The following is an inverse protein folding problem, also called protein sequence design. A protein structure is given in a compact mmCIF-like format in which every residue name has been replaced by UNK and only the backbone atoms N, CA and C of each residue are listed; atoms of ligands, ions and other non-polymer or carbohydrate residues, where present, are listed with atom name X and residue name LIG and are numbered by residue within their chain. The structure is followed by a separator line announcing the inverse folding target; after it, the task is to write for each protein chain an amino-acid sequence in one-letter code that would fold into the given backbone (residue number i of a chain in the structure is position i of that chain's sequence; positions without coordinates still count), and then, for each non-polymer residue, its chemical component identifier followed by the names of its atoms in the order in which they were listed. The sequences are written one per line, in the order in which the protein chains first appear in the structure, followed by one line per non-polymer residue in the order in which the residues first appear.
data_IF_171426590035
#
_entry.id   IF_171426590035
#
_cell.length_a   1.000
_cell.length_b   1.000
_cell.length_c   1.000
_cell.angle_alpha   90.00
_cell.angle_beta   90.00
_cell.angle_gamma   90.00
#
_symmetry.space_group_name_H-M   'P 1'
#
loop_
_entity.id
_entity.type
_entity.pdbx_description
1 polymer ?
#
# COMPACT_ATOMS: atom_id res chain seq x y z
N UNK A 1 -15.43 42.41 30.86
CA UNK A 1 -14.73 41.67 30.93
C UNK A 1 -13.74 40.79 31.39
N UNK A 2 -13.60 39.36 31.27
CA UNK A 2 -13.13 39.22 30.30
C UNK A 2 -13.94 38.00 29.04
N UNK A 3 -13.27 38.27 27.94
CA UNK A 3 -14.31 37.77 27.03
C UNK A 3 -13.24 36.02 26.57
N UNK A 4 -13.93 34.50 26.57
CA UNK A 4 -13.51 33.67 26.34
C UNK A 4 -12.95 33.51 25.31
N UNK A 5 -11.69 34.11 24.87
CA UNK A 5 -10.68 33.23 23.65
C UNK A 5 -11.75 31.91 23.43
N UNK A 6 -12.40 31.86 22.43
CA UNK A 6 -12.27 30.21 21.98
C UNK A 6 -10.69 30.46 21.27
N UNK A 7 -9.53 29.48 21.29
CA UNK A 7 -8.89 29.27 21.09
C UNK A 7 -9.18 28.27 19.34
N UNK A 8 -9.40 28.99 18.31
CA UNK A 8 -9.41 28.36 17.20
C UNK A 8 -8.29 27.62 16.55
N UNK A 9 -7.99 26.18 17.06
CA UNK A 9 -7.51 25.62 16.88
C UNK A 9 -6.90 25.04 15.14
N UNK A 10 -6.51 26.17 14.61
CA UNK A 10 -6.41 26.51 13.34
C UNK A 10 -4.90 25.51 13.15
N UNK A 11 -4.87 24.25 13.37
CA UNK A 11 -3.34 24.27 13.23
C UNK A 11 -3.71 22.68 12.26
N UNK A 12 -3.89 22.42 11.05
CA UNK A 12 -4.15 20.81 10.76
C UNK A 12 -2.51 20.42 11.02
N UNK A 13 -3.29 19.65 12.06
CA UNK A 13 -2.11 18.72 13.02
C UNK A 13 -1.15 17.84 11.55
N UNK A 14 -0.20 18.26 10.88
CA UNK A 14 0.96 17.74 9.85
C UNK A 14 0.80 15.98 10.52
N UNK A 15 0.00 15.33 9.73
CA UNK A 15 -0.02 13.82 10.14
C UNK A 15 1.12 13.26 10.00
N UNK A 16 2.17 12.32 10.98
CA UNK A 16 3.12 12.10 11.19
C UNK A 16 3.47 11.24 9.93
N UNK A 17 4.41 11.16 9.63
CA UNK A 17 4.93 10.10 8.06
C UNK A 17 5.96 9.50 8.20
N UNK A 18 6.25 8.05 8.36
CA UNK A 18 7.38 7.53 8.60
C UNK A 18 8.13 7.44 7.55
N UNK A 19 7.43 7.43 6.43
CA UNK A 19 7.90 7.06 4.82
C UNK A 19 7.28 7.61 3.87
N UNK A 20 7.50 8.13 2.84
CA UNK A 20 7.34 8.88 1.48
C UNK A 20 8.05 8.01 0.10
N UNK A 21 7.81 7.56 -0.52
CA UNK A 21 8.28 7.37 -2.12
C UNK A 21 6.79 7.34 -2.87
N UNK A 22 7.08 7.36 -4.25
CA UNK A 22 6.30 6.70 -5.54
C UNK A 22 6.39 5.34 -5.64
N UNK A 23 5.37 4.83 -5.90
CA UNK A 23 5.37 3.12 -6.08
C UNK A 23 4.24 2.68 -7.41
N UNK A 24 4.20 1.86 -8.22
CA UNK A 24 3.67 0.61 -9.04
C UNK A 24 3.11 -0.07 -8.33
N UNK A 25 1.64 -0.51 -8.32
CA UNK A 25 1.06 -1.33 -8.65
C UNK A 25 1.07 -2.22 -9.54
N UNK A 26 1.64 -3.34 -9.60
CA UNK A 26 1.96 -4.32 -10.60
C UNK A 26 0.71 -5.17 -10.86
N UNK A 27 0.20 -5.65 -9.76
CA UNK A 27 -1.17 -6.47 -9.57
C UNK A 27 -1.88 -6.54 -8.28
N UNK A 28 -3.16 -7.16 -8.30
CA UNK A 28 -3.67 -7.56 -7.64
C UNK A 28 -3.94 -8.96 -7.47
N UNK A 29 -3.99 -10.11 -6.62
CA UNK A 29 -4.56 -11.25 -7.06
C UNK A 29 -5.55 -11.23 -5.96
N UNK A 30 -6.60 -11.76 -6.49
CA UNK A 30 -7.58 -11.87 -5.21
C UNK A 30 -7.49 -13.82 -4.69
N UNK A 31 -7.40 -14.71 -3.86
CA UNK A 31 -7.41 -15.66 -3.54
C UNK A 31 -8.36 -16.25 -2.63
N UNK A 32 -8.87 -17.32 -2.61
CA UNK A 32 -9.95 -17.76 -1.88
C UNK A 32 -9.66 -17.96 0.12
N UNK A 33 -10.74 -17.18 0.25
CA UNK A 33 -11.07 -16.95 1.85
C UNK A 33 -10.48 -18.30 2.41
N UNK A 34 -10.64 -19.26 2.30
CA UNK A 34 -9.49 -20.48 3.10
C UNK A 34 -8.25 -21.00 2.38
N UNK A 35 -7.70 -19.74 1.64
CA UNK A 35 -5.96 -20.36 1.27
C UNK A 35 -5.58 -19.19 2.33
N UNK A 36 -4.75 -19.65 2.75
CA UNK A 36 -3.28 -19.23 3.64
C UNK A 36 -2.23 -18.86 3.03
N UNK A 37 -1.95 -17.67 3.15
CA UNK A 37 -1.27 -16.74 2.52
C UNK A 37 -0.02 -17.55 2.53
N UNK A 38 0.74 -17.77 1.13
CA UNK A 38 1.93 -18.86 1.33
C UNK A 38 3.71 -17.90 0.63
N UNK A 39 4.66 -18.31 0.85
CA UNK A 39 5.59 -17.41 0.50
C UNK A 39 5.64 -18.61 -0.81
N UNK A 40 6.01 -19.68 -1.01
CA UNK A 40 6.08 -20.23 -2.68
C UNK A 40 4.88 -19.89 -3.59
N UNK A 41 3.81 -19.56 -3.06
CA UNK A 41 2.98 -19.26 -4.09
C UNK A 41 2.93 -17.82 -4.34
N UNK A 42 3.39 -16.94 -3.87
CA UNK A 42 3.74 -15.87 -3.77
C UNK A 42 5.05 -15.31 -5.13
N UNK A 43 6.20 -15.98 -4.53
CA UNK A 43 7.10 -16.31 -5.24
C UNK A 43 7.18 -16.77 -7.01
N UNK A 44 5.92 -17.38 -6.80
CA UNK A 44 5.65 -18.19 -8.13
C UNK A 44 4.49 -17.06 -8.83
N UNK A 45 3.81 -16.41 -8.39
CA UNK A 45 2.98 -15.45 -8.91
C UNK A 45 4.11 -14.27 -9.38
N UNK A 46 4.87 -13.50 -8.55
CA UNK A 46 6.14 -12.56 -9.04
C UNK A 46 6.76 -12.73 -10.07
N UNK A 47 7.56 -14.13 -10.73
CA UNK A 47 8.09 -14.80 -11.18
C UNK A 47 7.25 -14.61 -12.65
N UNK A 48 5.77 -14.52 -12.83
CA UNK A 48 5.24 -14.65 -13.47
C UNK A 48 4.37 -12.95 -14.00
N UNK A 49 4.58 -12.55 -13.38
CA UNK A 49 4.30 -10.40 -12.91
C UNK A 49 5.44 -9.72 -13.60
N UNK A 50 7.07 -10.74 -13.77
CA UNK A 50 7.75 -9.79 -14.28
C UNK A 50 7.75 -8.82 -15.01
N UNK A 51 7.61 -9.14 -16.52
CA UNK A 51 7.11 -8.48 -17.57
C UNK A 51 5.96 -7.94 -17.31
N UNK A 52 5.02 -7.69 -16.59
CA UNK A 52 3.67 -6.62 -16.57
C UNK A 52 3.36 -5.75 -16.49
N UNK A 53 2.48 -4.96 -17.37
CA UNK A 53 2.39 -3.30 -16.92
C UNK A 53 2.14 -3.39 -15.77
N UNK A 54 2.37 -2.11 -14.98
CA UNK A 54 1.85 -1.32 -14.17
C UNK A 54 0.15 -1.13 -14.28
N UNK A 55 -0.60 -1.07 -12.93
CA UNK A 55 -1.95 -0.89 -13.40
C UNK A 55 -1.48 0.66 -12.82
N UNK A 56 -1.31 1.12 -11.70
CA UNK A 56 -1.37 2.24 -11.07
C UNK A 56 0.36 2.91 -11.05
N UNK A 57 0.09 4.49 -10.90
CA UNK A 57 1.57 4.63 -10.47
C UNK A 57 0.97 5.60 -9.49
N UNK A 58 1.05 5.58 -8.16
CA UNK A 58 0.46 5.93 -6.80
C UNK A 58 1.78 6.57 -5.57
N UNK A 59 1.72 7.52 -5.15
CA UNK A 59 2.61 8.00 -3.70
C UNK A 59 2.09 7.47 -2.76
N UNK A 60 3.07 6.24 -2.02
CA UNK A 60 3.19 5.43 -0.97
C UNK A 60 3.42 6.29 0.45
N UNK A 61 2.66 6.35 1.05
CA UNK A 61 3.16 7.01 2.74
C UNK A 61 2.86 6.19 3.86
N UNK A 62 3.74 5.94 4.40
CA UNK A 62 3.38 4.85 5.84
C UNK A 62 2.94 6.19 6.92
N UNK A 63 1.73 5.88 7.14
CA UNK A 63 1.31 6.80 8.78
C UNK A 63 1.20 5.70 10.01
N UNK A 64 1.27 6.54 10.40
CA UNK A 64 1.03 5.45 12.11
C UNK A 64 0.10 4.47 12.34
N UNK A 65 -1.29 4.35 11.49
CA UNK A 65 -2.52 3.37 11.12
C UNK A 65 -2.43 2.93 9.84
N UNK A 66 -1.20 3.12 9.02
CA UNK A 66 -1.11 2.31 8.19
C UNK A 66 -0.49 2.62 6.90
N UNK A 67 -0.54 2.34 5.62
CA UNK A 67 -0.18 2.21 4.29
C UNK A 67 -1.22 3.17 3.54
N UNK A 68 -0.97 4.37 3.44
CA UNK A 68 -1.56 5.38 2.76
C UNK A 68 -1.24 5.30 1.26
N UNK A 69 -2.50 5.11 0.28
CA UNK A 69 -2.02 5.04 -1.13
C UNK A 69 -2.73 6.22 -1.88
N UNK A 70 -1.92 7.44 -2.56
CA UNK A 70 -2.69 8.30 -3.47
C UNK A 70 -2.32 8.33 -5.12
N UNK A 71 -3.14 9.37 -5.56
CA UNK A 71 -2.92 9.16 -7.23
C UNK A 71 -1.76 10.38 -7.12
N UNK A 72 -0.78 10.22 -7.85
CA UNK A 72 -0.27 10.96 -8.14
C UNK A 72 -0.32 12.19 -9.19
N UNK A 73 -1.37 11.99 -10.14
CA UNK A 73 -1.94 13.32 -10.43
C UNK A 73 -3.72 12.62 -10.37
N UNK A 74 -4.44 14.02 -10.91
CA UNK A 74 -6.11 13.90 -11.24
C UNK A 74 -5.78 12.66 -12.25
N UNK A 75 -5.17 12.91 -13.63
CA UNK A 75 -5.52 11.95 -15.11
C UNK A 75 -5.15 10.44 -14.18
N UNK A 76 -4.18 10.22 -13.21
CA UNK A 76 -3.62 8.96 -13.07
C UNK A 76 -4.57 8.17 -12.75
N UNK A 77 -4.74 6.70 -13.11
CA UNK A 77 -5.72 5.58 -12.52
C UNK A 77 -5.37 5.51 -10.95
N UNK A 78 -6.91 5.67 -10.16
CA UNK A 78 -6.62 5.61 -8.95
C UNK A 78 -6.39 4.38 -8.33
N UNK A 79 -5.52 3.79 -6.85
CA UNK A 79 -5.21 2.41 -6.47
C UNK A 79 -6.32 1.95 -6.20
N UNK A 80 -6.71 0.83 -5.99
CA UNK A 80 -7.77 -0.29 -6.09
C UNK A 80 -8.03 0.06 -4.95
N UNK A 81 -7.19 0.72 -3.55
CA UNK A 81 -7.50 0.72 -2.07
C UNK A 81 -6.56 2.02 -1.82
N UNK A 82 -7.23 2.44 -1.06
CA UNK A 82 -6.77 4.32 -0.91
C UNK A 82 -5.34 4.09 0.54
N UNK A 83 -5.95 3.19 1.56
CA UNK A 83 -5.27 2.54 2.65
C UNK A 83 -5.89 1.40 3.23
N UNK A 84 -4.29 0.75 4.08
CA UNK A 84 -4.24 -0.50 4.27
C UNK A 84 -3.92 -0.26 5.22
N UNK A 85 -4.78 -0.48 6.21
CA UNK A 85 -4.53 -0.38 7.79
C UNK A 85 -3.44 -1.65 8.52
N UNK A 86 -2.97 -1.31 8.94
CA UNK A 86 -1.79 -2.25 9.62
C UNK A 86 -2.47 -3.73 10.60
N UNK A 87 -3.71 -3.31 11.04
CA UNK A 87 -4.24 -4.49 10.92
C UNK A 87 -4.72 -5.50 10.23
N UNK A 88 -4.69 -5.15 8.78
CA UNK A 88 -5.61 -5.90 8.12
C UNK A 88 -4.35 -6.68 6.96
N UNK A 89 -2.91 -6.35 7.07
CA UNK A 89 -1.95 -6.87 6.63
C UNK A 89 -1.40 -7.95 7.29
N UNK A 90 -2.00 -9.69 7.36
CA UNK A 90 -1.52 -10.26 7.87
C UNK A 90 0.32 -10.66 7.73
N UNK A 91 0.82 -10.38 6.59
CA UNK A 91 1.86 -10.90 5.85
C UNK A 91 2.42 -9.67 4.73
N UNK A 92 3.90 -9.41 5.00
CA UNK A 92 4.25 -8.67 3.43
C UNK A 92 5.81 -9.34 3.21
N UNK A 93 5.87 -9.93 1.85
CA UNK A 93 7.19 -10.05 1.37
C UNK A 93 7.79 -9.14 0.43
N UNK A 94 9.00 -9.86 0.58
CA UNK A 94 10.24 -8.89 0.22
C UNK A 94 11.16 -10.30 -0.50
N UNK A 95 12.25 -9.92 -1.66
CA UNK A 95 12.24 -11.14 -2.41
C UNK A 95 14.45 -10.52 -2.41
N UNK A 96 14.93 -11.11 -2.14
CA UNK A 96 16.43 -10.39 -2.48
C UNK A 96 17.04 -10.52 -3.81
N UNK A 97 16.21 -11.35 -4.73
CA UNK A 97 16.09 -11.15 -6.34
C UNK A 97 15.82 -9.75 -6.51
N UNK A 98 14.41 -9.56 -6.52
CA UNK A 98 13.73 -8.64 -6.94
C UNK A 98 13.75 -7.45 -5.52
N UNK A 99 14.58 -6.67 -4.63
CA UNK A 99 14.31 -5.61 -3.74
C UNK A 99 13.79 -5.08 -4.02
N UNK A 100 13.13 -4.57 -4.83
CA UNK A 100 11.98 -3.01 -5.26
C UNK A 100 10.57 -3.52 -5.17
N UNK A 101 10.76 -4.96 -4.99
CA UNK A 101 9.15 -5.25 -5.47
C UNK A 101 8.49 -5.80 -3.47
N UNK A 102 7.65 -4.99 -2.76
CA UNK A 102 6.89 -5.26 -1.96
C UNK A 102 5.76 -6.07 -2.19
N UNK A 103 5.31 -6.94 -1.50
CA UNK A 103 4.02 -7.47 -1.79
C UNK A 103 3.33 -7.63 -0.55
N UNK A 104 1.85 -7.30 -0.29
CA UNK A 104 1.32 -7.37 0.81
C UNK A 104 0.24 -8.11 0.58
N UNK A 105 -0.06 -8.98 1.50
CA UNK A 105 -1.67 -9.79 1.78
C UNK A 105 -1.99 -9.45 2.83
N UNK A 106 -2.93 -8.87 2.29
CA UNK A 106 -4.50 -8.27 3.30
C UNK A 106 -5.74 -9.21 3.38
N UNK A 107 -6.22 -9.03 4.63
CA UNK A 107 -7.61 -9.09 4.32
C UNK A 107 -8.35 -8.00 4.56
N UNK A 108 -9.60 -8.09 3.55
CA UNK A 108 -10.64 -7.41 3.25
C UNK A 108 -11.84 -8.06 4.45
N UNK A 109 -12.10 -7.46 5.59
CA UNK A 109 -13.26 -8.01 6.25
C UNK A 109 -14.30 -7.75 6.05
N UNK A 110 -14.79 -6.67 5.23
CA UNK A 110 -16.09 -5.78 4.58
C UNK A 110 -16.31 -6.87 3.46
N UNK A 111 -15.19 -7.10 2.38
CA UNK A 111 -15.53 -8.34 1.46
C UNK A 111 -15.67 -9.46 1.77
N UNK A 112 -15.04 -10.10 2.81
CA UNK A 112 -14.16 -11.62 3.57
C UNK A 112 -13.44 -11.91 2.11
N UNK A 113 -12.49 -11.07 1.87
CA UNK A 113 -11.93 -11.31 0.81
C UNK A 113 -10.47 -11.79 1.05
N UNK A 114 -9.10 -12.59 0.78
CA UNK A 114 -7.64 -11.99 0.83
C UNK A 114 -7.23 -11.98 -0.38
N UNK A 115 -6.23 -11.33 -0.81
CA UNK A 115 -5.56 -11.08 -1.51
C UNK A 115 -3.97 -10.39 -1.48
N UNK A 116 -3.25 -10.80 -2.35
CA UNK A 116 -2.01 -10.49 -2.88
C UNK A 116 -1.73 -8.60 -3.49
N UNK A 117 -1.17 -7.56 -2.82
CA UNK A 117 -0.97 -7.03 -4.22
C UNK A 117 0.53 -6.40 -4.13
N UNK A 118 0.76 -6.24 -5.27
CA UNK A 118 2.36 -6.74 -5.64
C UNK A 118 2.65 -4.95 -5.87
N UNK A 119 3.58 -4.53 -5.31
CA UNK A 119 3.92 -2.94 -5.08
C UNK A 119 5.65 -3.03 -5.86
N UNK A 120 6.06 -2.05 -7.10
CA UNK A 120 7.34 -2.23 -7.45
C UNK A 120 7.66 -0.44 -6.97
N UNK A 121 8.82 -0.45 -5.92
CA UNK A 121 9.14 0.88 -5.44
C UNK A 121 10.17 1.11 -6.19
N UNK A 122 10.75 2.45 -6.46
CA UNK A 122 11.67 2.77 -7.60
C UNK A 122 12.95 2.39 -6.81
N UNK A 123 13.75 2.09 -8.19
CA UNK A 123 15.20 1.66 -7.91
C UNK A 123 15.74 2.68 -6.95
N UNK A 124 16.22 3.01 -5.75
CA UNK A 124 16.65 3.84 -5.30
C UNK A 124 18.76 4.11 -6.04
N UNK A 125 19.23 4.57 -7.21
CA UNK A 125 20.30 5.10 -7.70
C UNK A 125 20.88 5.59 -6.21
N UNK A 126 21.58 5.37 -4.93
CA UNK A 126 22.85 5.60 -4.34
C UNK A 126 24.22 5.61 -4.91
#
# INVERSE_FOLDING_TARGET
MPSTHRMKSCGRRKRLRYFESTVDLIARKIITSNEEFNHNQVHTLLLSLKSRKSLCHSKLRCEPDGIRLKRTSKLSAPPPRKFYSYKDIERYYVFDNDPTILILSCVDHEQNTRYYDFFKLPESHY
#
